data_IF_789860963722
#
_entry.id   IF_789860963722
#
_cell.length_a   1.000
_cell.length_b   1.000
_cell.length_c   1.000
_cell.angle_alpha   90.00
_cell.angle_beta   90.00
_cell.angle_gamma   90.00
#
_symmetry.space_group_name_H-M   'P 1'
#
loop_
_entity.id
_entity.type
_entity.pdbx_description
1 polymer ?
#
# COMPACT_ATOMS: atom_id res chain seq x y z
N UNK A 1 -34.61 20.32 -39.44
CA UNK A 1 -34.66 21.18 -38.90
C UNK A 1 -33.69 21.01 -37.09
N UNK A 2 -32.83 22.13 -36.65
CA UNK A 2 -32.33 21.95 -35.27
C UNK A 2 -33.05 22.57 -34.85
N UNK A 3 -33.05 22.46 -32.55
CA UNK A 3 -33.24 23.15 -32.00
C UNK A 3 -33.40 21.83 -30.54
N UNK A 4 -32.20 21.97 -29.81
CA UNK A 4 -31.40 22.55 -29.23
C UNK A 4 -32.24 22.87 -27.52
N UNK A 5 -31.76 22.70 -26.24
CA UNK A 5 -31.42 23.45 -25.37
C UNK A 5 -31.40 22.21 -24.30
N UNK A 6 -30.29 21.64 -23.46
CA UNK A 6 -29.88 21.79 -22.46
C UNK A 6 -30.70 21.93 -20.99
N UNK A 7 -30.76 20.77 -20.26
CA UNK A 7 -30.75 21.06 -18.79
C UNK A 7 -29.84 20.33 -18.27
N UNK A 8 -29.54 20.22 -17.37
CA UNK A 8 -28.24 21.01 -16.40
C UNK A 8 -27.39 19.86 -15.76
N UNK A 9 -26.02 20.36 -15.51
CA UNK A 9 -25.08 20.00 -14.51
C UNK A 9 -25.91 20.05 -13.53
N UNK A 10 -25.44 18.80 -12.38
CA UNK A 10 -25.09 19.12 -10.82
C UNK A 10 -24.25 17.75 -10.35
N UNK A 11 -22.68 17.84 -10.22
CA UNK A 11 -21.99 17.30 -8.90
C UNK A 11 -22.54 16.22 -7.87
N UNK A 12 -21.38 15.17 -8.68
CA UNK A 12 -21.33 14.14 -7.43
C UNK A 12 -19.47 13.68 -7.72
N UNK A 13 -18.84 15.10 -8.28
CA UNK A 13 -17.05 14.13 -8.32
C UNK A 13 -16.35 15.17 -7.40
N UNK A 14 -16.95 15.44 -6.29
CA UNK A 14 -15.77 16.43 -5.35
C UNK A 14 -15.95 15.98 -3.85
N UNK A 15 -16.17 14.81 -3.18
CA UNK A 15 -16.21 14.57 -1.62
C UNK A 15 -15.38 13.62 -1.16
N UNK A 16 -14.47 12.62 -1.89
CA UNK A 16 -13.31 11.71 -2.04
C UNK A 16 -11.99 12.71 -1.94
N UNK A 17 -11.98 13.97 -2.40
CA UNK A 17 -10.60 13.77 -2.59
C UNK A 17 -10.05 14.72 -1.17
N UNK A 18 -10.93 15.65 -0.36
CA UNK A 18 -10.24 16.51 0.35
C UNK A 18 -10.58 15.88 1.54
N UNK A 19 -11.00 14.43 2.46
CA UNK A 19 -11.00 14.11 3.52
C UNK A 19 -9.90 13.37 3.59
N UNK A 20 -9.40 12.89 2.67
CA UNK A 20 -8.07 12.16 2.60
C UNK A 20 -6.38 13.57 3.14
N UNK A 21 -6.49 14.41 3.01
CA UNK A 21 -5.42 15.20 2.71
C UNK A 21 -4.89 15.93 4.19
N UNK A 22 -6.49 15.92 4.90
CA UNK A 22 -6.17 16.69 6.61
C UNK A 22 -5.76 15.17 7.19
N UNK A 23 -5.92 13.86 7.50
CA UNK A 23 -5.42 12.95 7.65
C UNK A 23 -3.76 12.51 7.44
N UNK A 24 -3.45 12.66 6.32
CA UNK A 24 -1.85 12.40 5.57
C UNK A 24 -1.57 13.27 6.50
N UNK A 25 -1.90 15.01 6.88
CA UNK A 25 -1.25 15.91 7.25
C UNK A 25 -0.47 15.60 8.63
N UNK A 26 -1.03 14.75 9.56
CA UNK A 26 -1.07 14.25 10.81
C UNK A 26 0.31 13.53 11.21
N UNK A 27 0.69 13.13 9.77
CA UNK A 27 1.97 11.58 9.67
C UNK A 27 3.22 12.89 10.02
N UNK A 28 2.98 14.18 9.66
CA UNK A 28 4.42 15.24 9.49
C UNK A 28 4.63 15.43 11.12
N UNK A 29 3.73 15.56 11.70
CA UNK A 29 4.36 15.45 13.16
C UNK A 29 4.65 14.06 13.99
N UNK A 30 4.84 13.20 13.27
CA UNK A 30 5.02 11.94 13.76
C UNK A 30 6.63 11.89 14.32
N UNK A 31 7.21 11.88 14.94
CA UNK A 31 8.83 12.09 15.30
C UNK A 31 9.44 10.58 14.75
N UNK A 32 10.98 10.73 13.94
CA UNK A 32 10.91 9.64 13.13
C UNK A 32 11.84 8.67 14.16
N UNK A 33 11.83 8.39 15.23
CA UNK A 33 11.70 7.43 16.02
C UNK A 33 11.01 6.42 16.49
N UNK A 34 9.58 6.62 16.07
CA UNK A 34 8.14 6.19 16.35
C UNK A 34 7.66 5.45 15.14
N UNK A 35 8.05 4.05 14.37
CA UNK A 35 7.07 3.97 13.18
C UNK A 35 5.91 3.27 13.62
N UNK A 36 5.00 4.64 14.09
CA UNK A 36 3.69 4.39 14.08
C UNK A 36 3.14 4.34 12.72
N UNK A 37 2.28 3.67 12.11
CA UNK A 37 1.42 3.58 10.90
C UNK A 37 -0.01 3.31 11.68
N UNK A 38 -1.31 3.84 10.50
CA UNK A 38 -2.96 3.56 11.28
C UNK A 38 -3.00 2.21 10.43
N UNK A 39 -4.07 1.98 10.70
CA UNK A 39 -4.09 0.39 10.91
C UNK A 39 -4.60 -0.18 9.47
N UNK A 40 -5.18 0.80 8.59
CA UNK A 40 -5.52 0.47 7.24
C UNK A 40 -4.29 0.89 6.52
N UNK A 41 -3.25 1.49 6.78
CA UNK A 41 -1.82 1.69 6.03
C UNK A 41 -1.12 0.03 6.23
N UNK A 42 -0.97 -0.50 7.59
CA UNK A 42 -0.40 -1.17 8.60
C UNK A 42 -0.66 -2.45 7.13
N UNK A 43 -1.84 -2.81 7.56
CA UNK A 43 -2.68 -3.79 6.87
C UNK A 43 -2.53 -3.75 5.13
N UNK A 44 -2.23 -2.87 4.24
CA UNK A 44 -2.55 -2.35 3.13
C UNK A 44 -0.15 -2.94 3.13
N UNK A 45 0.76 -3.00 4.17
CA UNK A 45 1.71 -2.94 4.09
C UNK A 45 2.35 -4.01 4.53
N UNK A 46 1.80 -5.28 4.97
CA UNK A 46 1.61 -6.21 5.36
C UNK A 46 0.89 -7.15 4.33
N UNK A 47 0.18 -6.57 3.76
CA UNK A 47 -0.76 -7.23 1.93
C UNK A 47 1.26 -6.92 1.10
N UNK A 48 1.07 -6.13 0.84
CA UNK A 48 2.70 -6.08 -0.09
C UNK A 48 3.57 -6.60 0.72
N UNK A 49 3.52 -6.54 2.00
CA UNK A 49 4.68 -7.93 2.36
C UNK A 49 4.88 -9.25 1.68
N UNK A 50 3.57 -9.88 1.93
CA UNK A 50 3.03 -11.15 1.90
C UNK A 50 3.13 -11.06 0.12
N UNK A 51 2.74 -10.32 -0.50
CA UNK A 51 2.82 -10.74 -2.01
C UNK A 51 4.58 -10.95 -2.52
N UNK A 52 5.04 -9.86 -2.12
CA UNK A 52 6.60 -9.83 -2.31
C UNK A 52 7.36 -11.02 -2.23
N UNK A 53 6.76 -11.45 -0.88
CA UNK A 53 7.55 -13.04 -0.39
C UNK A 53 6.95 -14.19 -1.00
N UNK A 54 5.59 -14.12 -1.34
CA UNK A 54 5.05 -15.07 -2.21
C UNK A 54 5.34 -15.53 -3.37
N UNK A 55 6.37 -14.07 -4.14
CA UNK A 55 7.21 -13.89 -5.35
C UNK A 55 8.57 -14.64 -4.99
N UNK A 56 9.05 -13.96 -3.68
CA UNK A 56 10.68 -14.57 -3.60
C UNK A 56 10.32 -16.24 -3.54
N UNK A 57 8.96 -16.69 -3.09
CA UNK A 57 9.35 -17.91 -2.50
C UNK A 57 8.40 -18.77 -3.74
N UNK A 58 8.65 -18.05 -4.87
CA UNK A 58 7.17 -19.13 -5.86
C UNK A 58 7.70 -20.28 -6.12
N UNK A 59 9.17 -20.65 -6.14
CA UNK A 59 9.65 -22.42 -6.05
C UNK A 59 9.12 -22.96 -5.23
N UNK A 60 9.17 -22.67 -4.07
CA UNK A 60 8.37 -23.71 -2.66
C UNK A 60 7.24 -23.70 -3.10
N UNK A 61 6.46 -22.46 -3.21
CA UNK A 61 5.25 -22.36 -3.13
C UNK A 61 4.74 -23.72 -4.45
N UNK A 62 5.18 -23.64 -5.68
CA UNK A 62 4.81 -24.29 -7.07
C UNK A 62 5.61 -25.66 -6.51
N UNK A 63 6.50 -26.06 -6.01
CA UNK A 63 6.67 -27.52 -5.68
C UNK A 63 5.27 -27.89 -4.46
N UNK A 64 5.06 -27.17 -3.64
CA UNK A 64 3.76 -27.82 -2.83
C UNK A 64 2.37 -27.89 -3.41
N UNK A 65 2.29 -26.93 -4.41
CA UNK A 65 1.14 -26.70 -5.18
C UNK A 65 1.18 -28.07 -5.84
N UNK A 66 2.11 -28.63 -6.67
CA UNK A 66 2.10 -29.93 -7.43
C UNK A 66 2.37 -31.00 -6.70
N UNK A 67 2.65 -31.41 -5.34
CA UNK A 67 2.05 -32.11 -4.53
C UNK A 67 0.48 -32.42 -3.94
N UNK A 68 0.10 -30.69 -3.81
CA UNK A 68 -0.92 -31.02 -3.79
C UNK A 68 -2.66 -31.33 -4.53
N UNK A 69 -2.05 -31.20 -6.09
CA UNK A 69 -2.65 -31.28 -7.32
C UNK A 69 -3.84 -33.15 -7.41
N UNK A 70 -2.80 -34.00 -6.79
CA UNK A 70 -3.06 -34.73 -7.12
C UNK A 70 -3.78 -35.70 -5.62
N UNK A 71 -3.90 -34.84 -4.39
CA UNK A 71 -4.49 -34.94 -3.35
C UNK A 71 -5.33 -34.31 -2.44
N UNK A 72 -6.42 -35.11 -2.32
CA UNK A 72 -7.98 -34.28 -1.69
C UNK A 72 -7.57 -34.25 0.27
N UNK A 73 -7.27 -35.72 0.68
CA UNK A 73 -7.39 -36.32 1.93
C UNK A 73 -5.68 -36.16 2.56
N UNK A 74 -4.99 -36.86 1.90
CA UNK A 74 -3.79 -36.77 1.99
C UNK A 74 -2.08 -35.84 2.05
N UNK A 75 -2.81 -34.42 2.03
CA UNK A 75 -1.53 -33.48 1.63
C UNK A 75 -1.14 -33.52 2.99
N UNK A 76 -1.81 -33.71 4.35
CA UNK A 76 -0.79 -33.15 5.44
C UNK A 76 0.38 -34.28 5.70
N UNK A 77 0.15 -35.28 5.56
CA UNK A 77 1.64 -36.59 5.54
C UNK A 77 2.27 -36.68 4.33
N UNK A 78 1.75 -36.69 3.08
CA UNK A 78 2.79 -37.01 1.92
C UNK A 78 3.71 -35.64 1.66
N UNK A 79 2.56 -34.14 1.78
CA UNK A 79 3.56 -33.17 1.51
C UNK A 79 4.28 -32.75 2.62
N UNK A 80 4.19 -32.96 3.28
CA UNK A 80 4.93 -32.41 4.46
C UNK A 80 5.90 -31.76 4.56
N UNK A 81 7.17 -32.15 3.46
CA UNK A 81 8.38 -32.31 3.16
C UNK A 81 8.57 -30.87 2.36
N UNK A 82 7.61 -30.52 1.37
CA UNK A 82 7.29 -29.42 0.68
C UNK A 82 6.61 -28.03 0.94
N UNK A 83 5.91 -28.92 2.02
CA UNK A 83 5.29 -27.56 3.45
C UNK A 83 6.00 -26.58 4.00
N UNK A 84 7.15 -28.04 4.59
CA UNK A 84 8.20 -27.37 5.52
C UNK A 84 8.81 -26.39 4.52
N UNK A 85 9.36 -27.02 3.48
CA UNK A 85 10.42 -26.04 2.87
C UNK A 85 9.52 -24.62 2.34
N UNK A 86 8.23 -24.86 2.07
CA UNK A 86 7.57 -23.51 1.70
C UNK A 86 7.54 -22.89 2.95
N UNK A 87 7.35 -23.05 3.92
CA UNK A 87 6.79 -22.02 5.43
C UNK A 87 8.25 -21.69 5.52
N UNK A 88 9.68 -22.70 5.65
CA UNK A 88 10.89 -21.82 5.90
C UNK A 88 10.96 -20.76 5.14
N UNK A 89 10.82 -20.84 3.73
CA UNK A 89 10.97 -19.67 2.50
C UNK A 89 10.17 -18.61 3.19
N UNK A 90 8.74 -18.68 3.65
CA UNK A 90 7.78 -17.45 4.02
C UNK A 90 7.94 -16.74 5.35
N UNK A 91 9.03 -17.76 6.69
CA UNK A 91 9.03 -17.64 7.70
C UNK A 91 10.53 -16.46 7.65
N UNK A 92 11.42 -16.89 6.29
CA UNK A 92 12.49 -16.13 6.58
C UNK A 92 12.31 -14.44 5.48
N UNK A 93 11.27 -14.61 4.82
CA UNK A 93 10.75 -13.27 4.45
C UNK A 93 9.59 -12.08 5.24
N UNK A 94 8.85 -13.29 6.06
CA UNK A 94 8.44 -12.23 6.72
C UNK A 94 8.27 -12.12 8.02
N UNK A 95 9.60 -11.21 8.18
CA UNK A 95 10.16 -10.56 9.79
C UNK A 95 9.54 -9.24 9.84
N UNK A 96 10.30 -9.50 11.38
CA UNK A 96 8.78 -7.80 11.74
C UNK A 96 9.85 -6.96 11.45
N UNK A 97 11.16 -6.96 11.07
CA UNK A 97 11.84 -5.96 10.83
C UNK A 97 11.98 -5.67 8.95
N UNK A 98 11.53 -6.79 8.47
CA UNK A 98 11.33 -6.45 6.90
C UNK A 98 9.82 -5.54 6.84
N UNK A 99 8.82 -5.66 7.80
CA UNK A 99 7.60 -4.89 7.72
C UNK A 99 8.06 -3.68 8.52
N UNK A 100 9.02 -3.42 9.29
CA UNK A 100 9.79 -2.02 10.04
C UNK A 100 10.37 -1.54 8.89
N UNK A 101 10.92 -2.10 7.80
CA UNK A 101 11.30 -1.28 6.90
C UNK A 101 10.92 -0.86 5.76
N UNK A 102 9.49 -1.39 5.46
CA UNK A 102 8.46 -1.11 4.31
C UNK A 102 7.56 0.23 5.37
N UNK A 103 7.33 0.08 6.46
CA UNK A 103 6.90 1.02 7.29
C UNK A 103 7.90 2.61 7.04
N UNK A 104 8.49 2.38 7.20
CA UNK A 104 9.83 3.37 7.68
C UNK A 104 9.80 3.85 5.89
N UNK A 105 9.92 3.72 4.54
CA UNK A 105 9.83 4.32 3.46
C UNK A 105 8.65 4.41 3.04
N UNK A 106 7.51 4.35 3.82
CA UNK A 106 5.99 4.61 3.76
C UNK A 106 6.00 5.90 4.37
N UNK A 107 6.38 6.09 5.00
CA UNK A 107 6.62 7.05 6.05
C UNK A 107 7.43 8.25 5.55
N UNK A 108 8.91 8.02 4.66
CA UNK A 108 9.94 8.68 4.35
C UNK A 108 9.35 9.56 3.13
N UNK A 109 8.63 8.44 1.94
CA UNK A 109 7.99 8.77 0.95
C UNK A 109 6.70 10.25 0.61
N UNK A 110 5.98 9.77 2.12
CA UNK A 110 4.91 10.77 2.19
C UNK A 110 5.53 11.40 3.01
N UNK A 111 6.23 11.94 3.87
CA UNK A 111 6.91 13.08 3.91
C UNK A 111 7.38 14.06 2.48
N UNK A 112 7.98 12.82 1.44
CA UNK A 112 8.68 13.83 0.81
C UNK A 112 7.51 14.30 -0.35
N UNK A 113 6.34 13.80 -0.62
CA UNK A 113 5.29 14.06 -1.41
C UNK A 113 4.48 15.42 -0.72
N UNK A 114 3.93 15.25 0.61
CA UNK A 114 3.93 16.84 1.33
C UNK A 114 4.49 17.84 1.41
N UNK A 115 6.24 17.60 1.66
CA UNK A 115 7.01 18.53 0.87
C UNK A 115 6.93 19.24 -0.28
N UNK A 116 6.69 18.65 -1.16
CA UNK A 116 6.25 18.68 -2.96
C UNK A 116 4.97 19.77 -2.71
N UNK A 117 4.10 19.36 -2.12
CA UNK A 117 2.60 19.75 -2.36
C UNK A 117 2.72 21.31 -1.49
N UNK A 118 3.27 21.48 -0.45
CA UNK A 118 3.43 22.54 0.28
C UNK A 118 4.24 23.35 -0.22
N UNK A 119 5.37 23.19 -1.50
CA UNK A 119 6.42 23.90 -1.76
C UNK A 119 5.16 24.61 -3.01
N UNK A 120 4.54 24.14 -4.12
CA UNK A 120 3.39 24.11 -4.74
C UNK A 120 2.56 25.04 -4.72
N UNK A 121 1.62 24.91 -3.37
CA UNK A 121 0.70 25.53 -2.89
C UNK A 121 1.38 26.84 -2.55
N UNK A 122 2.66 27.33 -1.93
CA UNK A 122 3.45 28.41 -1.62
C UNK A 122 3.40 28.90 -3.11
N UNK A 123 4.10 28.38 -3.86
CA UNK A 123 4.00 29.34 -5.31
C UNK A 123 2.96 29.32 -5.95
N UNK A 124 1.55 28.82 -5.76
CA UNK A 124 0.58 29.20 -6.39
C UNK A 124 -0.20 30.70 -5.29
N UNK A 125 0.09 30.53 -4.39
CA UNK A 125 -0.17 31.43 -3.32
C UNK A 125 0.84 33.23 -3.95
N UNK A 126 2.11 32.68 -3.88
CA UNK A 126 3.16 33.99 -4.56
C UNK A 126 2.35 34.38 -5.82
N UNK A 127 1.91 33.76 -6.92
CA UNK A 127 1.75 34.36 -7.90
C UNK A 127 0.53 34.55 -8.21
N UNK A 128 -0.86 34.10 -7.67
CA UNK A 128 -1.98 34.66 -7.45
C UNK A 128 -2.22 36.14 -6.72
N UNK A 129 -0.86 36.46 -5.80
CA UNK A 129 -0.70 37.90 -5.23
C UNK A 129 -0.31 38.74 -6.26
N UNK A 130 0.38 38.25 -7.36
CA UNK A 130 1.02 39.04 -8.37
C UNK A 130 0.05 39.50 -9.25
N UNK A 131 -1.16 39.26 -10.07
CA UNK A 131 -2.11 39.23 -11.02
C UNK A 131 -3.10 39.95 -10.56
N UNK A 132 -3.49 40.61 -9.31
CA UNK A 132 -3.94 41.49 -8.35
C UNK A 132 -3.46 42.70 -8.31
#
# INVERSE_FOLDING_TARGET
MTIGDSLNNNSNNKKTGQDNVEKDMGYMSIPDSEIIVPNAIDSYLRKKLKDQTLTDCESSVREFARCTEDKLFSVIWECKEQQQKMRECLTSHTTPERLQALKREWIDHTKQKIWELKKQHEQDLLNNNKTN
#
